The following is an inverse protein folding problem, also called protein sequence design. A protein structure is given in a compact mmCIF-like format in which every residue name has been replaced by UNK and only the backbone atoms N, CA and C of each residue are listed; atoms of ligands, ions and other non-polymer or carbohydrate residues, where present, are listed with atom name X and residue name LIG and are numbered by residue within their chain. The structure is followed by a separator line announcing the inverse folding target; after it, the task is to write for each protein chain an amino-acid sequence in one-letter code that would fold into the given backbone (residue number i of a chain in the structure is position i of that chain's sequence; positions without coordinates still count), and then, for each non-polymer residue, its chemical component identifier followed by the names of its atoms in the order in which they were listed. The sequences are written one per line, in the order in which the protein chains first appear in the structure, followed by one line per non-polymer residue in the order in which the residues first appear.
data_IF_392378604656
#
_entry.id   IF_392378604656
#
_cell.length_a   1.000
_cell.length_b   1.000
_cell.length_c   1.000
_cell.angle_alpha   90.00
_cell.angle_beta   90.00
_cell.angle_gamma   90.00
#
_symmetry.space_group_name_H-M   'P 1'
#
loop_
_entity.id
_entity.type
_entity.pdbx_description
1 polymer ?
#
# COMPACT_ATOMS: atom_id res chain seq x y z
N UNK A 1 -4.29 9.03 9.29
CA UNK A 1 -3.41 8.20 8.91
C UNK A 1 -1.96 9.10 9.77
N UNK A 2 -2.38 9.52 10.60
CA UNK A 2 -1.49 9.91 11.93
C UNK A 2 -0.36 9.30 12.07
N UNK A 3 -0.21 7.40 11.50
CA UNK A 3 0.96 6.59 11.53
C UNK A 3 1.62 6.91 10.98
N UNK A 4 1.66 7.12 9.47
CA UNK A 4 2.40 7.20 8.30
C UNK A 4 3.51 8.35 8.09
N UNK A 5 2.62 9.46 8.38
CA UNK A 5 3.70 10.65 8.71
C UNK A 5 4.73 10.34 9.86
N UNK A 6 3.71 10.37 10.87
CA UNK A 6 4.88 10.06 12.41
C UNK A 6 5.85 8.67 12.65
N UNK A 7 5.15 7.53 11.96
CA UNK A 7 6.55 6.46 11.58
C UNK A 7 7.05 6.41 10.65
N UNK A 8 6.58 6.76 9.27
CA UNK A 8 7.28 5.84 8.16
C UNK A 8 8.00 6.96 7.49
N UNK A 9 7.53 8.08 7.81
CA UNK A 9 8.45 9.50 6.74
C UNK A 9 9.95 9.41 7.46
N UNK A 10 9.48 9.19 9.13
CA UNK A 10 11.11 9.95 9.56
C UNK A 10 12.49 8.56 9.47
N UNK A 11 11.74 7.26 9.47
CA UNK A 11 12.57 6.72 9.34
C UNK A 11 12.83 6.08 8.10
N UNK A 12 12.21 6.44 6.89
CA UNK A 12 12.09 6.04 5.61
C UNK A 12 12.00 4.68 4.92
N UNK A 13 10.59 4.16 6.17
CA UNK A 13 10.18 2.87 5.70
C UNK A 13 9.34 2.71 4.31
N UNK A 14 9.63 1.43 3.61
CA UNK A 14 9.00 1.95 2.30
C UNK A 14 7.21 0.96 2.41
N UNK A 15 6.58 1.14 2.81
CA UNK A 15 5.04 0.70 2.14
C UNK A 15 5.60 0.28 1.04
N UNK A 16 4.58 -0.95 0.70
CA UNK A 16 4.78 -1.99 -0.29
C UNK A 16 4.10 -0.91 -1.46
N UNK A 17 3.49 -1.71 -2.54
CA UNK A 17 3.14 -0.94 -3.81
C UNK A 17 3.84 0.54 -4.30
N UNK A 18 2.79 0.72 -4.69
CA UNK A 18 3.29 2.03 -5.67
C UNK A 18 3.60 3.26 -4.98
N UNK A 19 3.62 3.45 -3.62
CA UNK A 19 4.13 4.37 -2.79
C UNK A 19 5.91 3.66 -3.00
N UNK A 20 6.09 2.55 -2.19
CA UNK A 20 7.40 1.95 -2.53
C UNK A 20 7.75 2.60 -3.87
N UNK A 21 7.71 1.88 -5.35
CA UNK A 21 8.14 2.31 -6.34
C UNK A 21 8.46 3.59 -6.27
N UNK A 22 7.45 4.68 -6.34
CA UNK A 22 7.42 6.10 -5.78
C UNK A 22 8.90 6.40 -5.26
N UNK A 23 8.95 6.14 -4.17
CA UNK A 23 9.94 6.29 -3.18
C UNK A 23 11.92 5.90 -4.12
N UNK A 24 11.54 4.58 -4.27
CA UNK A 24 13.34 4.56 -5.30
C UNK A 24 13.21 5.24 -6.17
N UNK A 25 11.93 5.46 -7.18
CA UNK A 25 12.12 6.34 -8.43
C UNK A 25 12.99 7.73 -7.88
N UNK A 26 12.54 8.55 -6.82
CA UNK A 26 13.00 9.47 -6.21
C UNK A 26 14.04 9.63 -5.72
N UNK A 27 14.73 8.37 -5.07
CA UNK A 27 16.26 8.30 -5.00
C UNK A 27 17.24 8.08 -6.04
N UNK A 28 16.85 7.55 -7.02
CA UNK A 28 17.12 7.21 -8.29
C UNK A 28 17.28 8.62 -9.42
N UNK A 29 16.60 9.59 -9.12
CA UNK A 29 16.08 10.70 -10.17
C UNK A 29 15.66 11.48 -9.76
N UNK A 30 15.94 12.58 -10.20
CA UNK A 30 15.57 14.31 -9.49
C UNK A 30 13.64 14.15 -9.56
N UNK A 31 13.07 13.40 -9.75
CA UNK A 31 11.55 13.41 -9.98
C UNK A 31 10.92 13.12 -8.49
N UNK A 32 9.83 13.91 -8.53
CA UNK A 32 9.26 13.77 -7.02
C UNK A 32 8.74 12.57 -7.02
N UNK A 33 8.43 11.75 -5.61
CA UNK A 33 7.88 10.67 -5.75
C UNK A 33 6.40 10.76 -6.09
N UNK A 34 5.81 11.53 -5.51
CA UNK A 34 4.13 11.96 -5.88
C UNK A 34 3.96 11.98 -7.61
N UNK A 35 4.97 12.63 -8.39
CA UNK A 35 4.59 12.50 -9.93
C UNK A 35 5.10 10.88 -10.37
N UNK A 36 6.08 10.02 -9.82
CA UNK A 36 6.28 8.80 -10.07
C UNK A 36 5.16 8.00 -10.01
N UNK A 37 4.94 8.35 -8.87
CA UNK A 37 3.52 7.14 -7.98
C UNK A 37 2.83 7.41 -9.23
N UNK A 38 1.97 8.73 -9.64
CA UNK A 38 0.86 9.14 -10.45
C UNK A 38 1.09 8.68 -12.11
N UNK A 39 2.65 8.59 -12.46
CA UNK A 39 2.76 7.99 -14.05
C UNK A 39 2.64 6.50 -14.02
N UNK A 40 3.01 6.02 -12.80
CA UNK A 40 2.90 4.41 -12.69
C UNK A 40 1.39 4.11 -12.44
N UNK A 41 0.90 4.87 -11.97
CA UNK A 41 -0.72 4.67 -11.99
C UNK A 41 -1.44 4.71 -13.05
N UNK A 42 -1.14 5.89 -13.49
CA UNK A 42 -2.14 5.96 -14.86
C UNK A 42 -1.86 4.47 -15.90
N UNK A 43 -1.42 3.99 -16.49
CA UNK A 43 -1.32 2.73 -17.37
C UNK A 43 -1.93 1.93 -16.39
N UNK A 44 -1.85 1.37 -14.98
CA UNK A 44 -2.93 0.32 -14.67
C UNK A 44 -4.53 0.81 -14.51
N UNK A 45 -4.44 2.21 -13.94
CA UNK A 45 -5.76 2.73 -13.90
C UNK A 45 -6.47 2.31 -15.10
N UNK A 46 -5.53 2.89 -16.46
CA UNK A 46 -6.22 2.66 -17.78
C UNK A 46 -6.52 1.18 -18.58
N UNK A 47 -5.58 0.58 -17.73
CA UNK A 47 -5.80 -1.12 -18.38
C UNK A 47 -7.08 -1.42 -17.14
N UNK A 48 -7.39 -0.92 -16.03
CA UNK A 48 -8.73 -1.15 -15.38
C UNK A 48 -10.24 -1.07 -16.11
N UNK A 49 -9.94 0.71 -16.51
CA UNK A 49 -11.00 1.24 -17.03
C UNK A 49 -11.49 0.05 -18.42
N UNK A 50 -10.29 -0.69 -18.85
CA UNK A 50 -11.10 -1.46 -20.56
C UNK A 50 -11.19 -2.50 -19.93
N UNK A 51 -11.04 -3.24 -18.94
CA UNK A 51 -11.43 -4.43 -17.97
C UNK A 51 -12.38 -4.57 -17.34
N UNK A 52 -12.83 -3.76 -16.49
CA UNK A 52 -14.06 -3.72 -15.60
C UNK A 52 -14.05 -2.14 -15.22
N UNK A 53 -14.79 -1.36 -15.71
CA UNK A 53 -15.15 -0.07 -15.42
C UNK A 53 -15.94 0.69 -14.59
N UNK A 54 -16.38 -0.78 -13.47
CA UNK A 54 -17.19 -0.24 -12.38
C UNK A 54 -16.05 -0.42 -11.12
N UNK A 55 -15.19 -1.27 -11.39
CA UNK A 55 -13.69 -0.97 -10.50
C UNK A 55 -13.14 -0.03 -10.46
N UNK A 56 -13.18 0.87 -11.76
CA UNK A 56 -12.33 1.86 -11.85
C UNK A 56 -13.02 3.41 -10.86
N UNK A 57 -14.42 3.13 -10.89
CA UNK A 57 -15.05 4.60 -10.76
C UNK A 57 -15.00 4.52 -9.00
N UNK A 58 -15.06 3.47 -8.39
CA UNK A 58 -15.55 2.69 -7.12
C UNK A 58 -13.46 3.17 -6.56
N UNK A 59 -12.88 2.79 -7.05
CA UNK A 59 -11.49 3.37 -6.57
C UNK A 59 -10.97 5.24 -6.88
N UNK A 60 -11.85 5.30 -8.06
CA UNK A 60 -11.26 6.83 -7.97
C UNK A 60 -11.69 7.21 -6.92
N UNK A 61 -13.09 7.14 -6.66
CA UNK A 61 -13.92 7.74 -5.61
C UNK A 61 -13.31 6.92 -4.01
N UNK A 62 -12.73 5.99 -4.14
CA UNK A 62 -12.26 4.87 -2.41
C UNK A 62 -11.03 6.34 -2.45
N UNK A 63 -10.31 6.52 -3.53
CA UNK A 63 -8.68 7.13 -3.50
C UNK A 63 -9.40 9.16 -3.63
N UNK A 64 -10.15 9.29 -3.86
CA UNK A 64 -10.77 11.14 -2.89
C UNK A 64 -10.71 11.10 -1.90
N UNK A 65 -11.45 9.87 -1.62
CA UNK A 65 -11.91 9.96 -0.08
C UNK A 65 -10.86 9.45 0.85
N UNK A 66 -10.12 8.90 0.57
CA UNK A 66 -8.85 8.78 1.59
C UNK A 66 -7.56 9.85 1.41
N UNK A 67 -7.75 10.62 -0.09
CA UNK A 67 -7.13 11.87 -0.34
C UNK A 67 -7.60 12.57 0.77
N UNK A 68 -8.85 13.06 0.54
CA UNK A 68 -9.15 13.93 1.38
C UNK A 68 -9.49 13.61 3.08
N UNK A 69 -9.56 12.50 3.33
CA UNK A 69 -9.03 12.29 5.21
C UNK A 69 -7.87 12.26 5.77
N UNK A 70 -7.10 12.13 4.23
CA UNK A 70 -5.34 12.56 4.65
C UNK A 70 -5.30 14.00 4.99
N UNK A 71 -5.87 15.00 4.31
CA UNK A 71 -5.99 16.09 4.68
C UNK A 71 -6.68 16.58 6.04
N UNK A 72 -7.39 16.03 5.84
CA UNK A 72 -8.65 16.61 7.07
C UNK A 72 -8.01 15.86 8.77
N UNK A 73 -7.40 15.19 8.71
CA UNK A 73 -6.89 14.33 10.00
C UNK A 73 -5.43 15.01 10.66
N UNK A 74 -5.51 15.95 11.06
CA UNK A 74 -3.95 16.66 11.70
C UNK A 74 -3.07 15.82 12.30
N UNK A 75 -1.78 15.74 11.96
CA UNK A 75 -0.85 15.19 12.26
C UNK A 75 -0.99 15.18 14.08
N UNK A 76 -0.47 13.74 14.73
CA UNK A 76 -0.70 13.86 15.76
C UNK A 76 0.31 14.80 16.64
N UNK A 77 0.57 15.18 17.49
CA UNK A 77 1.56 16.44 18.11
C UNK A 77 2.29 15.75 19.34
N UNK A 78 1.74 14.28 19.61
CA UNK A 78 2.61 13.40 20.34
C UNK A 78 3.17 12.88 19.26
N UNK A 79 4.99 12.74 19.58
CA UNK A 79 5.62 11.71 19.32
C UNK A 79 5.28 10.55 19.97
N UNK A 80 4.44 9.47 19.24
CA UNK A 80 4.63 8.12 19.76
C UNK A 80 5.89 6.97 20.71
N UNK A 81 6.99 7.60 21.61
CA UNK A 81 7.65 6.79 21.72
C UNK A 81 7.71 5.34 21.93
N UNK A 82 7.56 4.38 20.65
CA UNK A 82 7.50 3.10 20.66
C UNK A 82 8.60 2.79 19.91
N UNK A 83 9.46 1.85 19.92
CA UNK A 83 10.07 1.21 19.42
C UNK A 83 10.07 1.33 17.77
N UNK A 84 10.73 1.35 16.86
CA UNK A 84 10.72 1.45 15.25
C UNK A 84 10.22 0.09 14.97
N UNK A 85 10.78 -0.78 15.54
CA UNK A 85 9.77 -2.33 15.09
C UNK A 85 8.85 -2.74 15.83
N UNK A 86 8.07 -2.34 17.01
CA UNK A 86 6.79 -2.49 17.30
C UNK A 86 6.20 -1.37 16.77
N UNK A 87 6.34 -0.19 16.31
CA UNK A 87 5.66 0.93 15.06
C UNK A 87 5.44 0.40 14.14
N UNK A 88 6.63 -0.56 13.48
CA UNK A 88 6.19 -0.94 11.78
C UNK A 88 5.72 -1.89 12.05
N UNK A 89 5.35 -2.89 12.77
CA UNK A 89 4.52 -3.89 13.37
C UNK A 89 3.03 -3.41 13.60
N UNK A 90 2.68 -2.75 14.49
CA UNK A 90 1.06 -2.45 14.80
C UNK A 90 1.03 -1.21 13.50
N UNK A 91 1.67 -0.44 12.69
CA UNK A 91 1.63 0.20 11.91
C UNK A 91 0.49 -0.56 10.42
N UNK A 92 1.82 -1.62 10.16
CA UNK A 92 1.28 -2.72 9.35
C UNK A 92 0.18 -3.59 9.38
N UNK A 93 -0.35 -3.46 10.81
CA UNK A 93 -1.30 -4.36 11.21
C UNK A 93 -2.80 -3.56 10.87
N UNK A 94 -2.65 -2.35 11.51
CA UNK A 94 -3.64 -1.15 11.23
C UNK A 94 -3.89 -1.04 9.78
N UNK A 95 -2.99 -0.84 8.90
CA UNK A 95 -2.76 -0.13 7.50
C UNK A 95 -3.64 -1.62 6.92
N UNK A 96 -3.18 -3.10 7.00
CA UNK A 96 -3.22 -4.56 6.51
C UNK A 96 -4.94 -4.53 6.91
N UNK A 97 -5.44 -4.02 7.99
CA UNK A 97 -7.07 -4.30 8.25
C UNK A 97 -7.96 -2.86 7.35
N UNK A 98 -6.84 -1.36 7.27
CA UNK A 98 -7.82 -0.74 6.82
C UNK A 98 -8.10 -0.81 4.75
N UNK A 99 -7.23 -1.99 4.51
CA UNK A 99 -6.96 -1.88 3.00
C UNK A 99 -7.90 -3.20 2.97
N UNK A 100 -7.94 -4.09 3.60
CA UNK A 100 -8.74 -5.11 3.65
C UNK A 100 -9.86 -5.06 3.61
N UNK A 101 -10.85 -3.81 4.73
CA UNK A 101 -12.06 -3.41 4.56
C UNK A 101 -12.54 -3.13 3.44
N UNK A 102 -11.57 -1.92 2.13
CA UNK A 102 -11.82 -1.46 1.23
C UNK A 102 -11.74 -2.33 0.39
N UNK A 103 -11.01 -3.29 0.19
CA UNK A 103 -11.15 -4.41 -0.38
C UNK A 103 -12.31 -5.31 -0.70
N UNK A 104 -13.00 -5.86 0.65
CA UNK A 104 -14.09 -6.00 0.72
C UNK A 104 -15.27 -5.51 -0.06
N UNK A 105 -15.16 -3.78 -0.43
CA UNK A 105 -16.25 -3.22 -0.40
C UNK A 105 -15.26 -2.71 -2.46
N UNK A 106 -14.33 -4.33 -2.54
CA UNK A 106 -13.94 -3.81 -4.37
C UNK A 106 -13.07 -2.48 -4.75
N UNK A 107 -12.80 -1.30 -3.10
CA UNK A 107 -11.93 -0.45 -3.60
C UNK A 107 -10.58 -1.10 -2.92
N UNK A 108 -9.70 -0.37 -3.95
CA UNK A 108 -8.44 -0.68 -3.23
C UNK A 108 -7.64 0.65 -3.13
N UNK A 109 -6.41 0.69 -2.68
CA UNK A 109 -5.80 1.52 -1.78
C UNK A 109 -4.84 2.45 -3.06
N UNK A 110 -4.41 1.66 -4.00
CA UNK A 110 -2.92 2.32 -4.88
C UNK A 110 -3.22 1.23 -6.12
N UNK A 111 -2.65 1.70 -7.03
CA UNK A 111 -2.60 0.69 -8.59
C UNK A 111 -2.47 -0.63 -8.79
N UNK A 112 -1.12 -0.52 -7.72
CA UNK A 112 -0.86 -2.49 -7.14
C UNK A 112 -1.12 -3.24 -6.95
N UNK A 113 -2.51 -2.55 -6.08
CA UNK A 113 -3.32 -3.62 -5.15
C UNK A 113 -4.60 -3.82 -6.37
N UNK A 114 -5.10 -2.44 -6.89
CA UNK A 114 -5.65 -2.64 -7.87
C UNK A 114 -5.63 -3.84 -8.94
N UNK A 115 -3.57 -4.02 -9.81
CA UNK A 115 -3.62 -4.80 -10.19
C UNK A 115 -3.73 -6.49 -9.25
N UNK A 116 -3.24 -7.03 -8.36
CA UNK A 116 -3.37 -7.39 -7.13
C UNK A 116 -4.83 -8.37 -7.05
N UNK A 117 -5.91 -7.24 -6.94
CA UNK A 117 -7.16 -7.69 -6.78
C UNK A 117 -7.89 -8.21 -8.46
N UNK A 118 -7.31 -7.35 -9.34
CA UNK A 118 -7.97 -7.71 -10.71
C UNK A 118 -7.20 -9.45 -11.35
N UNK A 119 -5.72 -9.45 -10.27
CA UNK A 119 -5.14 -11.03 -10.90
C UNK A 119 -6.11 -11.72 -9.95
N UNK A 120 -6.46 -11.17 -8.83
CA UNK A 120 -7.37 -12.53 -7.87
C UNK A 120 -8.65 -12.59 -8.28
N UNK A 121 -9.20 -11.85 -9.62
CA UNK A 121 -10.25 -11.91 -10.09
C UNK A 121 -10.20 -13.14 -11.07
N UNK A 122 -8.90 -13.86 -11.45
CA UNK A 122 -8.96 -14.54 -12.24
C UNK A 122 -8.01 -15.68 -11.54
N UNK A 123 -7.58 -15.60 -10.62
CA UNK A 123 -7.00 -16.54 -9.83
C UNK A 123 -7.98 -16.83 -8.81
N UNK A 124 -7.75 -18.50 -8.51
CA UNK A 124 -8.20 -18.72 -6.70
C UNK A 124 -7.48 -18.11 -5.74
N UNK A 125 -6.56 -16.90 -5.71
CA UNK A 125 -5.49 -16.63 -4.62
C UNK A 125 -6.00 -15.44 -3.91
N UNK A 126 -6.27 -15.12 -2.80
CA UNK A 126 -6.42 -14.87 -2.00
C UNK A 126 -5.96 -12.80 -2.03
N UNK A 127 -6.52 -12.12 -2.58
CA UNK A 127 -6.19 -10.88 -2.94
C UNK A 127 -5.15 -10.05 -2.29
N UNK A 128 -4.99 -10.78 -0.41
CA UNK A 128 -4.31 -10.59 0.16
C UNK A 128 -3.02 -10.90 0.26
N UNK A 129 -2.48 -11.72 -0.28
CA UNK A 129 -1.36 -12.72 -0.59
C UNK A 129 -1.01 -12.37 -1.63
N UNK A 130 -1.66 -11.86 -3.20
CA UNK A 130 -1.14 -11.38 -4.42
C UNK A 130 -0.55 -9.64 -4.10
N UNK A 131 -1.15 -8.86 -3.09
CA UNK A 131 -0.71 -7.85 -2.72
C UNK A 131 0.78 -7.89 -2.11
N UNK A 132 0.37 -8.82 -0.75
CA UNK A 132 1.69 -9.19 -0.16
C UNK A 132 2.74 -9.83 -1.21
N UNK A 133 3.36 -10.40 -2.32
CA UNK A 133 4.06 -10.60 -3.11
C UNK A 133 4.03 -9.74 -3.82
N UNK A 134 3.42 -8.86 -4.63
CA UNK A 134 3.97 -7.50 -5.23
C UNK A 134 4.84 -6.78 -4.42
N UNK A 135 4.05 -6.36 -2.97
CA UNK A 135 5.01 -5.58 -2.52
C UNK A 135 6.25 -6.38 -1.95
N UNK A 136 6.64 -7.72 -2.09
CA UNK A 136 8.35 -8.14 -1.59
C UNK A 136 8.32 -8.04 -2.76
N UNK A 137 8.23 -8.23 -4.31
CA UNK A 137 8.95 -7.96 -5.10
C UNK A 137 9.37 -6.06 -5.09
N UNK A 138 8.58 -5.47 -4.65
CA UNK A 138 8.99 -4.02 -4.36
C UNK A 138 10.27 -4.02 -3.69
N UNK A 139 10.46 -4.40 -2.13
CA UNK A 139 11.33 -5.36 -1.47
C UNK A 139 12.91 -4.81 -1.89
N UNK A 140 12.31 -6.62 -2.93
CA UNK A 140 13.67 -6.95 -3.36
C UNK A 140 14.10 -5.74 -4.36
N UNK A 141 13.39 -5.38 -5.59
CA UNK A 141 13.86 -3.62 -6.13
C UNK A 141 14.30 -2.98 -4.99
N UNK A 142 14.06 -2.88 -3.94
CA UNK A 142 14.63 -1.65 -3.11
C UNK A 142 16.16 -1.76 -2.04
N UNK A 143 16.57 -3.02 -2.38
CA UNK A 143 17.95 -3.77 -1.63
C UNK A 143 18.90 -3.37 -1.98
N UNK A 144 18.69 -2.81 -3.04
CA UNK A 144 20.24 -1.81 -3.90
C UNK A 144 20.19 -0.36 -3.63
N UNK A 145 19.02 -0.02 -2.98
CA UNK A 145 18.93 1.90 -2.13
C UNK A 145 18.77 1.84 -1.34
N UNK A 146 17.85 1.03 -0.67
CA UNK A 146 17.86 1.07 0.95
C UNK A 146 18.99 0.66 1.62
N UNK A 147 19.24 1.43 3.07
CA UNK A 147 20.01 0.55 4.38
C UNK A 147 18.84 -0.66 5.00
N UNK A 148 19.75 -1.61 5.25
CA UNK A 148 19.40 -2.88 5.93
C UNK A 148 18.13 -2.62 7.34
N UNK A 149 18.32 -1.61 7.75
CA UNK A 149 17.47 -0.80 8.65
C UNK A 149 15.90 -0.90 8.40
N UNK A 150 15.68 -0.04 7.01
CA UNK A 150 15.22 0.31 6.29
C UNK A 150 14.18 -1.01 5.54
N UNK A 151 14.98 -1.86 5.45
CA UNK A 151 14.54 -3.31 4.54
C UNK A 151 13.58 -3.80 5.67
N UNK A 152 14.13 -4.04 6.52
CA UNK A 152 13.87 -5.15 7.90
C UNK A 152 12.66 -4.29 8.27
N UNK A 153 12.32 -2.86 8.88
CA UNK A 153 11.36 -2.15 8.56
C UNK A 153 10.49 -2.27 7.76
N UNK A 154 10.32 -2.14 6.80
CA UNK A 154 9.39 -2.47 5.89
C UNK A 154 8.91 -3.97 5.64
N UNK A 155 9.93 -4.55 5.52
CA UNK A 155 9.33 -6.21 5.81
C UNK A 155 8.23 -6.34 6.59
N UNK A 156 8.63 -5.92 8.27
CA UNK A 156 7.71 -6.39 9.48
C UNK A 156 6.71 -5.22 8.98
N UNK A 157 6.38 -4.49 8.12
CA UNK A 157 5.32 -3.47 8.08
C UNK A 157 4.53 -4.26 7.10
N UNK A 158 5.03 -5.00 5.91
CA UNK A 158 4.16 -5.53 4.77
C UNK A 158 4.18 -6.90 4.99
N UNK A 159 5.10 -7.30 6.11
CA UNK A 159 3.79 -9.04 6.60
C UNK A 159 2.99 -8.61 7.23
N UNK A 160 2.69 -7.21 7.93
CA UNK A 160 1.65 -7.19 9.02
C UNK A 160 0.44 -7.05 8.10
N UNK A 161 0.69 -5.85 6.98
CA UNK A 161 -0.12 -5.57 6.15
C UNK A 161 -0.66 -7.17 5.52
N UNK A 162 -0.13 -8.05 4.89
CA UNK A 162 -0.57 -9.40 3.90
C UNK A 162 -0.95 -10.12 4.81
N UNK A 163 -0.62 -10.40 6.01
CA UNK A 163 -1.39 -11.33 7.17
C UNK A 163 -2.82 -10.52 7.26
N UNK A 164 -3.32 -8.96 7.68
CA UNK A 164 -4.13 -8.84 8.55
C UNK A 164 -5.53 -8.77 7.21
N UNK A 165 -4.94 -8.37 5.83
CA UNK A 165 -5.68 -7.98 4.33
C UNK A 165 -5.87 -9.56 3.96
N UNK A 166 -5.30 -10.20 4.07
CA UNK A 166 -5.03 -11.56 3.83
C UNK A 166 -6.18 -12.22 4.97
N UNK A 167 -6.44 -12.28 6.43
CA UNK A 167 -7.36 -12.71 7.13
C UNK A 167 -8.74 -12.12 6.94
N UNK A 168 -8.93 -11.04 6.61
CA UNK A 168 -9.90 -9.77 6.34
C UNK A 168 -10.73 -10.31 5.31
N UNK A 169 -9.67 -10.29 4.01
CA UNK A 169 -10.37 -10.86 2.80
C UNK A 169 -10.57 -12.49 2.68
N UNK A 170 -10.71 -13.02 3.70
CA UNK A 170 -10.88 -14.31 3.57
C UNK A 170 -11.60 -14.67 3.08
N UNK A 171 -13.25 -14.34 3.70
CA UNK A 171 -14.32 -13.95 3.19
C UNK A 171 -14.73 -13.86 1.59
N UNK A 172 -14.08 -13.59 0.63
CA UNK A 172 -14.58 -13.17 -0.40
C UNK A 172 -13.80 -13.86 -1.19
N UNK A 173 -12.78 -14.52 -0.86
CA UNK A 173 -12.65 -16.03 -1.59
C UNK A 173 -14.08 -16.76 -2.00
N UNK A 174 -14.88 -16.89 -1.05
CA UNK A 174 -16.14 -17.86 -0.79
C UNK A 174 -17.64 -17.43 -1.64
N UNK A 175 -17.56 -16.14 -2.03
CA UNK A 175 -18.53 -15.79 -2.71
C UNK A 175 -18.57 -15.70 -4.43
#
# INVERSE_FOLDING_TARGET
MSGIHLFILPHHIIEGGMLGIGLLTSYMTPIPSGMAILTLSVPIYAFTWFYKRSLFWFNMIGVVFISLLLELIPDPELPVVISPLLSAWLGGLMIGTGIGILLLSNITTDGLDLLAHLFSLKTKINVGILIFLLDMLVIVGSMFVLSKTQIMLSLITISGIGLMTAIVTWKQKHS
#
